data_IF_664690231311
#
_entry.id   IF_664690231311
#
_cell.length_a   1.000
_cell.length_b   1.000
_cell.length_c   1.000
_cell.angle_alpha   90.00
_cell.angle_beta   90.00
_cell.angle_gamma   90.00
#
_symmetry.space_group_name_H-M   'P 1'
#
loop_
_entity.id
_entity.type
_entity.pdbx_description
1 polymer ?
#
# COMPACT_ATOMS: atom_id res chain seq x y z
N UNK A 1 22.55 57.23 22.81
CA UNK A 1 24.13 56.06 22.39
C UNK A 1 23.34 54.82 22.88
N UNK A 2 23.69 53.47 21.96
CA UNK A 2 22.86 52.30 22.03
C UNK A 2 24.44 51.48 23.35
N UNK A 3 23.75 50.95 24.16
CA UNK A 3 24.63 50.35 24.95
C UNK A 3 25.40 49.48 24.52
N UNK A 4 26.79 49.08 25.11
CA UNK A 4 27.63 48.19 24.64
C UNK A 4 27.19 46.93 24.43
N UNK A 5 26.08 46.46 25.41
CA UNK A 5 25.83 44.92 25.57
C UNK A 5 24.98 44.76 24.07
N UNK A 6 24.32 45.83 23.66
CA UNK A 6 23.24 45.47 22.35
C UNK A 6 24.10 45.69 21.53
N UNK A 7 25.39 46.29 21.11
CA UNK A 7 25.59 46.36 20.07
C UNK A 7 26.90 45.15 20.07
N UNK A 8 27.45 44.11 21.17
CA UNK A 8 27.93 43.00 21.16
C UNK A 8 26.76 41.51 20.74
N UNK A 9 25.74 42.01 21.05
CA UNK A 9 24.48 40.84 20.53
C UNK A 9 24.33 41.53 19.10
N UNK A 10 23.87 42.28 18.68
CA UNK A 10 24.00 42.76 17.44
C UNK A 10 25.36 41.75 16.79
N UNK A 11 26.32 41.68 16.66
CA UNK A 11 27.64 41.20 16.35
C UNK A 11 27.45 39.94 16.39
N UNK A 12 27.40 39.62 17.44
CA UNK A 12 26.90 37.68 17.67
C UNK A 12 25.70 37.36 16.47
N UNK A 13 25.32 38.52 16.87
CA UNK A 13 24.07 37.41 15.78
C UNK A 13 24.28 37.86 14.10
N UNK A 14 24.81 38.92 13.84
CA UNK A 14 25.46 38.90 12.57
C UNK A 14 26.60 37.45 12.29
N UNK A 15 27.20 37.57 13.34
CA UNK A 15 28.28 36.30 12.86
C UNK A 15 27.17 34.42 12.97
N UNK A 16 26.56 34.67 14.00
CA UNK A 16 25.45 33.08 13.92
C UNK A 16 24.90 33.27 12.38
N UNK A 17 24.13 34.12 11.65
CA UNK A 17 23.46 34.10 10.39
C UNK A 17 24.81 34.02 9.32
N UNK A 18 25.96 34.60 9.43
CA UNK A 18 26.97 34.41 8.29
C UNK A 18 27.44 32.91 8.34
N UNK A 19 27.60 32.28 9.55
CA UNK A 19 27.76 30.65 9.70
C UNK A 19 26.41 30.24 9.07
N UNK A 20 25.26 30.56 9.49
CA UNK A 20 23.87 29.72 8.73
C UNK A 20 24.40 29.72 7.63
N UNK A 21 24.36 30.55 6.96
CA UNK A 21 24.23 30.94 5.38
C UNK A 21 25.63 30.46 4.37
N UNK A 22 26.79 30.20 5.33
CA UNK A 22 27.91 29.51 4.57
C UNK A 22 27.81 28.19 4.84
N UNK A 23 27.05 27.65 5.52
CA UNK A 23 26.91 26.51 6.22
C UNK A 23 26.04 25.42 4.79
N UNK A 24 24.66 26.52 4.63
CA UNK A 24 23.60 25.93 3.68
C UNK A 24 23.69 26.56 2.47
N UNK A 25 25.27 27.14 2.04
CA UNK A 25 25.18 27.40 0.25
C UNK A 25 26.08 26.15 0.23
N UNK A 26 26.56 25.34 0.99
CA UNK A 26 27.02 24.33 0.27
C UNK A 26 26.37 23.16 -0.76
N UNK A 27 25.24 23.49 -0.21
CA UNK A 27 23.81 22.16 -0.60
C UNK A 27 23.55 22.02 -2.03
N UNK A 28 24.36 22.88 -2.97
CA UNK A 28 23.98 23.41 -4.56
C UNK A 28 24.68 21.98 -5.06
N UNK A 29 23.58 20.74 -5.08
CA UNK A 29 24.69 19.48 -5.61
C UNK A 29 24.49 19.85 -6.67
N UNK A 30 25.64 19.78 -7.52
CA UNK A 30 25.72 19.67 -8.89
C UNK A 30 25.31 17.91 -9.02
N UNK A 31 24.42 18.03 -10.18
CA UNK A 31 23.89 15.98 -10.56
C UNK A 31 24.85 15.88 -11.79
N UNK A 32 26.35 15.73 -11.57
CA UNK A 32 26.88 15.50 -12.87
C UNK A 32 25.78 13.79 -13.15
N UNK A 33 25.32 13.18 -14.29
CA UNK A 33 24.99 12.17 -14.34
C UNK A 33 25.85 11.23 -14.52
N UNK A 34 25.85 10.36 -13.32
CA UNK A 34 26.73 9.35 -12.88
C UNK A 34 26.37 8.28 -13.45
N UNK A 35 26.73 7.83 -14.64
CA UNK A 35 26.46 6.36 -15.99
C UNK A 35 27.02 6.69 -17.08
N UNK A 36 27.39 5.46 -17.66
CA UNK A 36 27.88 5.18 -18.91
C UNK A 36 26.04 5.69 -19.91
N UNK A 37 26.55 6.46 -20.87
CA UNK A 37 25.92 6.54 -21.62
C UNK A 37 25.53 5.49 -22.23
N UNK A 38 23.82 5.36 -22.01
CA UNK A 38 23.36 3.78 -22.50
C UNK A 38 22.84 4.29 -24.31
N UNK A 39 23.48 2.96 -24.64
CA UNK A 39 22.96 2.89 -26.16
C UNK A 39 21.60 3.46 -26.75
N UNK A 40 20.76 4.55 -27.19
CA UNK A 40 19.93 4.75 -27.71
C UNK A 40 18.67 3.44 -28.47
N UNK A 41 19.85 2.52 -29.18
CA UNK A 41 18.47 1.76 -29.88
C UNK A 41 18.47 0.60 -28.78
N UNK A 42 18.58 0.37 -27.73
CA UNK A 42 18.48 -0.04 -26.70
C UNK A 42 17.41 0.70 -25.43
N UNK A 43 17.04 1.59 -25.61
CA UNK A 43 15.71 2.13 -25.65
C UNK A 43 14.92 1.90 -25.89
N UNK A 44 13.48 1.19 -24.92
CA UNK A 44 12.27 1.27 -25.98
C UNK A 44 11.55 2.77 -27.07
N UNK A 45 11.81 2.72 -27.99
CA UNK A 45 10.92 3.65 -28.63
C UNK A 45 10.46 4.51 -28.32
N UNK A 46 9.33 3.83 -27.68
CA UNK A 46 7.89 4.74 -27.00
C UNK A 46 8.33 5.26 -25.33
N UNK A 47 9.53 5.09 -25.55
CA UNK A 47 9.83 6.02 -23.66
C UNK A 47 9.97 7.15 -23.54
N UNK A 48 10.19 8.33 -24.85
CA UNK A 48 10.41 9.48 -24.37
C UNK A 48 9.35 9.64 -24.62
N UNK A 49 8.30 9.57 -25.71
CA UNK A 49 7.26 9.68 -25.81
C UNK A 49 6.10 9.45 -24.27
N UNK A 50 6.33 8.30 -23.60
CA UNK A 50 5.65 7.98 -23.00
C UNK A 50 6.28 8.86 -21.84
N UNK A 51 6.89 9.38 -21.10
CA UNK A 51 7.74 10.58 -20.39
C UNK A 51 7.42 11.95 -20.10
N UNK A 52 7.49 12.28 -21.93
CA UNK A 52 6.64 13.05 -22.83
C UNK A 52 5.38 13.78 -21.90
N UNK A 53 4.37 12.47 -22.24
CA UNK A 53 2.99 12.47 -21.39
C UNK A 53 3.22 12.51 -20.34
N UNK A 54 3.49 11.75 -19.35
CA UNK A 54 3.56 11.59 -18.11
C UNK A 54 4.03 12.87 -17.05
N UNK A 55 4.80 13.81 -18.06
CA UNK A 55 5.15 15.06 -17.61
C UNK A 55 3.99 16.02 -17.79
N UNK A 56 3.17 15.86 -19.24
CA UNK A 56 1.84 16.38 -19.72
C UNK A 56 1.44 16.29 -18.47
N UNK A 57 0.70 15.45 -17.90
CA UNK A 57 -0.72 14.72 -16.83
C UNK A 57 0.34 15.74 -15.70
N UNK A 58 0.72 15.46 -15.16
CA UNK A 58 1.47 16.25 -13.72
C UNK A 58 1.43 17.66 -13.82
N UNK A 59 1.80 17.79 -14.80
CA UNK A 59 1.88 20.32 -15.26
C UNK A 59 0.17 19.99 -15.46
N UNK A 60 -0.70 19.44 -16.00
CA UNK A 60 -2.07 19.87 -16.26
C UNK A 60 -2.34 19.67 -14.40
N UNK A 61 -1.99 18.60 -13.85
CA UNK A 61 -2.87 18.49 -12.41
C UNK A 61 -2.19 19.10 -11.62
N UNK A 62 -0.97 19.97 -11.83
CA UNK A 62 -0.36 20.83 -11.06
C UNK A 62 -1.16 22.59 -11.35
N UNK A 63 -1.63 22.61 -12.50
CA UNK A 63 -2.47 23.77 -13.03
C UNK A 63 -3.63 23.65 -12.42
N UNK A 64 -4.16 22.24 -12.70
CA UNK A 64 -6.31 22.81 -12.72
C UNK A 64 -6.03 21.38 -11.59
N UNK A 65 -5.59 20.94 -10.69
CA UNK A 65 -6.03 20.33 -9.28
C UNK A 65 -6.59 19.26 -9.42
N UNK A 66 -6.53 18.76 -10.64
CA UNK A 66 -7.49 17.20 -11.09
C UNK A 66 -6.57 16.72 -12.40
N UNK A 67 -6.58 15.58 -12.49
CA UNK A 67 -6.70 14.85 -13.66
C UNK A 67 -7.00 15.01 -14.93
N UNK A 68 -6.24 15.17 -15.86
CA UNK A 68 -7.13 15.34 -17.27
C UNK A 68 -8.57 14.25 -17.68
N UNK A 69 -10.00 14.85 -17.50
CA UNK A 69 -10.70 14.27 -18.10
C UNK A 69 -10.63 13.52 -19.14
N UNK A 70 -10.14 13.81 -20.53
CA UNK A 70 -9.45 12.95 -21.24
C UNK A 70 -8.22 13.59 -21.73
N UNK A 71 -7.60 12.86 -22.76
CA UNK A 71 -6.18 12.82 -23.41
C UNK A 71 -6.35 14.01 -23.93
N UNK A 72 -7.36 14.82 -25.04
CA UNK A 72 -7.31 15.39 -25.57
C UNK A 72 -6.92 17.32 -25.04
N UNK A 73 -7.41 17.20 -23.71
CA UNK A 73 -6.96 18.27 -22.68
C UNK A 73 -5.29 18.70 -22.40
N UNK A 74 -4.58 17.43 -22.92
CA UNK A 74 -3.39 17.86 -22.73
C UNK A 74 -2.96 18.46 -24.22
N UNK A 75 -3.29 18.47 -25.11
CA UNK A 75 -3.35 18.99 -27.08
C UNK A 75 -2.86 20.25 -26.14
N UNK A 76 -1.81 20.57 -27.05
CA UNK A 76 -1.37 22.30 -27.15
C UNK A 76 -0.74 22.58 -25.87
N UNK A 77 -1.21 23.48 -24.73
CA UNK A 77 -0.36 24.18 -23.91
C UNK A 77 0.39 23.18 -22.95
N UNK A 78 -0.10 21.90 -22.66
CA UNK A 78 0.52 20.61 -21.48
C UNK A 78 1.04 19.88 -22.86
N UNK A 79 1.33 19.28 -24.03
CA UNK A 79 1.99 18.80 -24.77
C UNK A 79 1.47 18.84 -25.87
N UNK A 80 2.77 19.01 -26.69
CA UNK A 80 3.49 19.30 -28.30
C UNK A 80 2.68 18.38 -29.55
N UNK A 81 2.22 19.04 -30.49
CA UNK A 81 1.28 18.16 -31.38
C UNK A 81 1.70 16.96 -31.87
N UNK A 82 3.04 16.85 -32.39
CA UNK A 82 3.78 15.97 -32.73
C UNK A 82 4.01 14.87 -31.87
N UNK A 83 4.24 15.00 -30.62
CA UNK A 83 4.10 13.96 -29.49
C UNK A 83 2.47 13.30 -29.21
N UNK A 84 1.62 14.22 -29.47
CA UNK A 84 -0.04 13.67 -29.54
C UNK A 84 -0.26 12.91 -30.78
N UNK A 85 0.33 13.59 -31.81
CA UNK A 85 0.09 12.22 -32.70
C UNK A 85 0.43 11.33 -32.35
N UNK A 86 1.88 11.10 -32.14
CA UNK A 86 2.58 10.08 -32.17
C UNK A 86 2.36 8.91 -30.90
N UNK A 87 1.56 9.52 -29.91
CA UNK A 87 0.65 9.24 -29.02
C UNK A 87 -0.56 8.36 -29.02
N UNK A 88 -1.19 8.83 -30.19
CA UNK A 88 -2.35 8.50 -30.76
C UNK A 88 -2.24 7.31 -31.78
N UNK A 89 -0.85 7.57 -32.16
CA UNK A 89 -0.33 6.00 -33.37
C UNK A 89 -0.16 4.83 -32.78
N UNK A 90 0.65 4.94 -31.47
CA UNK A 90 1.65 4.25 -30.27
C UNK A 90 -0.17 3.35 -29.83
N UNK A 91 -1.70 4.15 -30.67
CA UNK A 91 -2.43 3.64 -29.29
C UNK A 91 -2.57 3.65 -28.17
N UNK A 92 -2.17 4.79 -27.38
CA UNK A 92 -2.60 5.23 -26.12
C UNK A 92 -3.87 4.95 -25.36
N UNK A 93 -3.69 3.78 -24.25
CA UNK A 93 -4.95 3.86 -23.70
C UNK A 93 -4.99 4.54 -22.59
N UNK A 94 -6.03 6.04 -22.34
CA UNK A 94 -6.16 6.80 -21.04
C UNK A 94 -7.05 6.36 -20.37
N UNK A 95 -6.82 6.31 -19.12
CA UNK A 95 -8.51 6.44 -18.43
C UNK A 95 -8.38 7.13 -17.01
N UNK A 96 -9.04 8.36 -16.94
CA UNK A 96 -9.27 8.76 -15.71
C UNK A 96 -9.84 8.19 -14.79
N UNK A 97 -9.39 8.31 -13.27
CA UNK A 97 -9.37 7.00 -12.29
C UNK A 97 -10.93 7.97 -11.09
N UNK A 98 -10.64 9.49 -11.83
CA UNK A 98 -11.10 10.25 -10.31
C UNK A 98 -10.21 10.49 -9.08
N UNK A 99 -10.54 11.50 -8.37
CA UNK A 99 -9.35 11.89 -7.32
C UNK A 99 -8.06 12.15 -7.41
N UNK A 100 -7.75 12.77 -8.37
CA UNK A 100 -6.58 13.52 -9.17
C UNK A 100 -5.59 12.00 -9.69
N UNK A 101 -6.22 10.67 -9.80
CA UNK A 101 -5.88 9.69 -10.23
C UNK A 101 -5.96 9.13 -11.67
N UNK A 102 -4.81 8.67 -12.07
CA UNK A 102 -5.28 8.51 -14.14
C UNK A 102 -4.47 7.01 -14.08
N UNK A 103 -4.99 6.06 -15.31
CA UNK A 103 -3.54 5.25 -15.73
C UNK A 103 -3.76 5.65 -17.43
N UNK A 104 -2.04 5.39 -17.65
CA UNK A 104 -1.70 5.87 -18.72
C UNK A 104 -1.19 4.44 -19.25
N UNK A 105 -1.36 3.96 -20.66
CA UNK A 105 -0.74 2.53 -21.14
C UNK A 105 -0.42 2.57 -22.42
N UNK A 106 0.61 1.86 -23.13
CA UNK A 106 1.03 2.01 -24.54
C UNK A 106 0.43 0.49 -24.35
N UNK A 107 -0.09 -0.26 -25.58
CA UNK A 107 -0.17 -1.87 -25.96
C UNK A 107 0.73 -2.35 -26.54
N UNK A 108 1.81 -2.82 -25.23
CA UNK A 108 3.31 -3.25 -26.01
C UNK A 108 3.04 -3.99 -27.47
N UNK A 109 3.69 -3.63 -28.41
CA UNK A 109 3.76 -4.23 -29.60
C UNK A 109 4.53 -5.87 -29.32
N UNK A 110 4.42 -6.61 -28.26
CA UNK A 110 4.33 -7.84 -28.11
C UNK A 110 3.44 -8.52 -28.91
N UNK A 111 2.91 -9.21 -29.97
CA UNK A 111 2.18 -10.35 -30.21
C UNK A 111 0.76 -10.28 -30.26
N UNK A 112 0.22 -11.11 -31.18
CA UNK A 112 -1.45 -10.50 -30.64
C UNK A 112 -2.13 -11.65 -29.50
N UNK A 113 -2.16 -10.52 -28.47
CA UNK A 113 -3.25 -11.04 -28.03
C UNK A 113 -4.68 -11.20 -28.06
N UNK A 114 -4.88 -12.12 -28.16
CA UNK A 114 -6.23 -12.52 -28.57
C UNK A 114 -7.55 -11.80 -27.72
N UNK A 115 -8.27 -11.25 -28.47
CA UNK A 115 -9.20 -10.04 -27.65
C UNK A 115 -10.38 -11.01 -27.54
N UNK A 116 -10.82 -11.11 -25.90
CA UNK A 116 -11.79 -11.50 -25.41
C UNK A 116 -12.64 -10.08 -25.74
N UNK A 117 -13.69 -9.83 -26.39
CA UNK A 117 -14.58 -9.44 -26.54
C UNK A 117 -16.04 -9.67 -25.51
N UNK A 118 -16.33 -8.95 -24.42
CA UNK A 118 -17.34 -9.38 -23.82
C UNK A 118 -17.88 -8.19 -22.93
N UNK A 119 -18.98 -7.71 -23.16
CA UNK A 119 -19.41 -6.55 -22.44
C UNK A 119 -19.48 -6.77 -20.55
N UNK A 120 -19.62 -6.15 -19.84
CA UNK A 120 -20.06 -6.66 -18.10
C UNK A 120 -20.89 -6.98 -17.73
N UNK A 121 -20.98 -7.70 -16.85
CA UNK A 121 -22.11 -8.18 -16.09
C UNK A 121 -21.39 -8.54 -15.21
N UNK A 122 -22.33 -7.81 -14.27
CA UNK A 122 -22.68 -7.58 -12.69
C UNK A 122 -23.80 -8.93 -12.38
N UNK A 123 -23.36 -9.64 -11.35
CA UNK A 123 -24.71 -10.86 -11.04
C UNK A 123 -25.21 -9.71 -10.18
N UNK A 124 -26.18 -9.44 -10.39
CA UNK A 124 -28.04 -9.42 -9.08
C UNK A 124 -28.71 -9.97 -9.61
N UNK A 125 -29.15 -10.80 -8.09
CA UNK A 125 -30.11 -11.80 -8.28
C UNK A 125 -31.39 -11.51 -8.28
N UNK A 126 -32.12 -11.36 -9.26
CA UNK A 126 -34.00 -10.91 -9.25
C UNK A 126 -34.90 -11.98 -10.27
N UNK A 127 -35.48 -12.37 -9.74
CA UNK A 127 -36.78 -13.56 -9.63
C UNK A 127 -37.21 -13.80 -11.35
N UNK A 128 -38.12 -14.88 -11.29
CA UNK A 128 -38.92 -15.51 -11.51
C UNK A 128 -39.14 -15.10 -12.98
N UNK A 129 -39.61 -16.63 -13.61
CA UNK A 129 -41.22 -16.90 -14.26
C UNK A 129 -41.00 -18.25 -14.32
N UNK A 130 -41.57 -19.48 -14.28
CA UNK A 130 -42.60 -20.14 -14.60
C UNK A 130 -42.51 -20.67 -16.19
N UNK A 131 -42.86 -21.77 -16.86
CA UNK A 131 -43.65 -22.92 -16.17
C UNK A 131 -43.40 -24.20 -17.17
N UNK A 132 -43.72 -25.11 -16.96
CA UNK A 132 -44.44 -26.46 -17.43
C UNK A 132 -44.11 -27.86 -17.16
N UNK A 133 -44.21 -29.09 -16.67
CA UNK A 133 -45.50 -29.43 -16.44
C UNK A 133 -45.08 -30.92 -16.40
N UNK A 134 -46.44 -31.23 -16.02
CA UNK A 134 -46.49 -33.17 -15.58
C UNK A 134 -45.32 -34.19 -14.78
N UNK A 135 -46.25 -34.30 -13.79
CA UNK A 135 -46.58 -35.85 -13.43
C UNK A 135 -46.71 -36.16 -11.64
N UNK A 136 -47.78 -36.59 -11.58
CA UNK A 136 -48.62 -37.67 -11.22
C UNK A 136 -47.75 -38.23 -9.91
N UNK A 137 -47.87 -38.19 -8.53
CA UNK A 137 -47.39 -39.24 -7.54
C UNK A 137 -47.92 -38.43 -6.01
N UNK A 138 -49.07 -38.86 -5.51
CA UNK A 138 -49.24 -38.56 -4.28
C UNK A 138 -48.60 -39.93 -3.03
N UNK A 139 -47.73 -39.31 -2.64
CA UNK A 139 -46.96 -40.57 -1.48
C UNK A 139 -48.83 -40.72 -0.29
N UNK A 140 -49.28 -41.24 -0.82
CA UNK A 140 -50.12 -42.33 0.46
C UNK A 140 -48.81 -42.52 1.66
N UNK A 141 -49.45 -41.92 2.98
CA UNK A 141 -49.15 -42.30 4.11
C UNK A 141 -49.84 -42.91 5.02
N UNK A 142 -50.65 -44.04 4.84
CA UNK A 142 -51.13 -44.62 5.90
C UNK A 142 -49.82 -44.69 7.19
N UNK A 143 -50.18 -43.89 8.01
CA UNK A 143 -49.39 -44.30 9.60
C UNK A 143 -50.28 -44.30 10.33
N UNK A 144 -50.44 -45.61 10.91
CA UNK A 144 -51.39 -46.03 12.05
C UNK A 144 -51.39 -45.08 13.33
N UNK A 145 -52.23 -44.32 13.57
CA UNK A 145 -52.67 -43.81 15.58
C UNK A 145 -52.12 -45.30 15.94
N UNK A 146 -51.28 -45.12 16.47
CA UNK A 146 -50.32 -45.78 17.94
C UNK A 146 -50.57 -44.65 18.73
N UNK A 147 -51.41 -44.58 19.71
CA UNK A 147 -51.69 -43.57 20.97
C UNK A 147 -50.33 -43.73 21.93
N UNK A 148 -49.27 -42.79 21.36
CA UNK A 148 -48.12 -42.61 22.57
C UNK A 148 -48.37 -41.03 22.47
N UNK A 149 -49.03 -40.49 23.83
CA UNK A 149 -49.13 -39.53 23.75
C UNK A 149 -48.18 -38.21 23.80
N UNK A 150 -47.08 -38.39 23.00
CA UNK A 150 -46.18 -37.75 22.53
C UNK A 150 -46.17 -36.25 21.65
N UNK A 151 -46.66 -35.21 22.37
CA UNK A 151 -47.01 -33.97 21.55
C UNK A 151 -45.84 -33.23 21.19
N UNK A 152 -45.31 -32.96 20.25
CA UNK A 152 -44.18 -32.04 20.17
C UNK A 152 -44.77 -30.77 19.95
N UNK A 153 -43.64 -29.74 20.86
CA UNK A 153 -43.98 -28.88 21.56
C UNK A 153 -42.64 -27.87 20.88
N UNK A 154 -42.66 -26.94 19.86
CA UNK A 154 -41.92 -26.46 19.41
C UNK A 154 -41.50 -25.20 19.88
N UNK A 155 -42.30 -24.72 21.68
CA UNK A 155 -41.65 -23.71 21.89
C UNK A 155 -40.01 -23.59 22.86
N UNK A 156 -39.55 -22.84 21.90
CA UNK A 156 -38.17 -22.44 22.54
C UNK A 156 -37.01 -23.48 21.77
N UNK A 157 -37.49 -24.01 20.73
CA UNK A 157 -36.59 -24.49 20.33
C UNK A 157 -36.02 -23.93 18.66
N UNK A 158 -34.82 -23.99 18.10
CA UNK A 158 -34.46 -23.01 17.04
C UNK A 158 -35.61 -23.84 15.62
N UNK A 159 -36.18 -23.17 14.73
CA UNK A 159 -36.94 -23.16 13.55
C UNK A 159 -36.07 -23.91 12.64
N UNK A 160 -36.73 -25.63 12.64
CA UNK A 160 -35.99 -26.65 11.77
C UNK A 160 -35.75 -26.56 9.98
N UNK A 161 -36.36 -25.30 9.71
CA UNK A 161 -36.58 -24.57 8.10
C UNK A 161 -36.51 -23.40 8.00
N UNK A 162 -35.24 -22.50 9.25
CA UNK A 162 -34.78 -21.38 9.06
C UNK A 162 -33.27 -21.98 8.85
N UNK A 163 -32.66 -21.54 8.32
CA UNK A 163 -31.44 -21.98 8.09
C UNK A 163 -30.72 -21.07 9.34
N UNK A 164 -29.25 -22.22 9.73
CA UNK A 164 -28.35 -21.64 10.74
C UNK A 164 -27.36 -20.44 10.15
N UNK A 165 -26.90 -21.03 9.11
CA UNK A 165 -25.95 -20.08 8.34
C UNK A 165 -26.11 -18.56 8.44
N UNK A 166 -27.53 -18.44 8.08
CA UNK A 166 -28.31 -16.66 7.91
C UNK A 166 -28.46 -16.13 9.50
N UNK A 167 -28.51 -16.88 10.30
CA UNK A 167 -28.19 -16.30 11.73
C UNK A 167 -27.27 -15.91 12.05
N UNK A 168 -26.16 -17.11 11.79
CA UNK A 168 -25.32 -16.86 12.28
C UNK A 168 -24.27 -15.47 11.40
N UNK A 169 -24.62 -15.40 10.42
CA UNK A 169 -23.99 -14.36 9.99
C UNK A 169 -24.33 -13.07 9.97
N UNK A 170 -26.15 -12.44 10.47
CA UNK A 170 -26.89 -11.99 10.93
C UNK A 170 -26.07 -11.60 12.56
N UNK A 171 -25.56 -12.32 13.37
CA UNK A 171 -24.68 -11.88 14.66
C UNK A 171 -23.35 -11.77 14.40
N UNK A 172 -22.23 -12.03 13.21
CA UNK A 172 -21.47 -11.54 12.92
C UNK A 172 -21.36 -10.31 12.50
N UNK A 173 -22.30 -9.40 11.81
CA UNK A 173 -22.52 -8.62 11.38
C UNK A 173 -22.02 -7.02 13.02
N UNK A 174 -23.07 -7.79 13.77
CA UNK A 174 -22.85 -6.96 14.84
C UNK A 174 -21.76 -6.82 15.99
N UNK A 175 -20.77 -7.66 15.21
CA UNK A 175 -19.34 -7.37 15.96
C UNK A 175 -18.43 -6.16 15.06
N UNK A 176 -17.90 -5.54 15.40
CA UNK A 176 -17.01 -4.69 14.50
C UNK A 176 -16.51 -6.01 13.57
N UNK A 177 -16.29 -5.73 12.55
CA UNK A 177 -15.22 -6.27 11.57
C UNK A 177 -13.89 -5.80 11.71
N UNK A 178 -13.18 -6.53 12.53
CA UNK A 178 -11.85 -6.39 12.38
C UNK A 178 -11.72 -7.28 11.56
N UNK A 179 -11.31 -5.95 10.47
CA UNK A 179 -10.75 -6.71 9.36
C UNK A 179 -9.25 -6.87 9.35
N UNK A 180 -8.98 -8.12 9.67
CA UNK A 180 -7.91 -8.98 10.33
C UNK A 180 -6.74 -8.53 9.36
N UNK A 181 -5.92 -7.70 9.34
CA UNK A 181 -5.00 -7.24 8.28
C UNK A 181 -4.14 -8.28 8.51
N UNK A 182 -3.47 -9.10 7.16
CA UNK A 182 -2.83 -10.17 6.97
C UNK A 182 -1.51 -9.55 7.45
N UNK A 183 -1.14 -10.46 8.50
CA UNK A 183 0.12 -9.90 9.00
C UNK A 183 1.28 -10.22 8.22
N UNK A 184 2.03 -9.24 7.83
CA UNK A 184 3.24 -8.83 7.12
C UNK A 184 4.58 -10.15 7.40
N UNK A 185 5.32 -10.46 7.25
CA UNK A 185 6.06 -11.58 7.61
C UNK A 185 6.93 -11.17 8.82
N UNK A 186 7.50 -10.22 8.77
CA UNK A 186 8.00 -8.89 9.80
C UNK A 186 7.35 -9.05 10.91
N UNK A 187 6.04 -8.54 11.11
CA UNK A 187 5.29 -9.26 12.15
C UNK A 187 5.02 -10.14 12.63
N UNK A 188 5.52 -11.54 11.66
CA UNK A 188 5.22 -12.77 12.40
C UNK A 188 6.57 -13.38 12.97
N UNK A 189 7.46 -12.39 12.60
CA UNK A 189 8.97 -12.99 13.57
C UNK A 189 8.97 -12.07 14.82
N UNK A 190 9.93 -12.74 15.61
CA UNK A 190 10.18 -11.92 16.77
C UNK A 190 11.56 -10.95 17.00
N UNK A 191 11.48 -9.65 17.17
CA UNK A 191 12.24 -8.81 17.30
C UNK A 191 13.66 -9.50 17.49
N UNK A 192 14.02 -10.58 18.02
CA UNK A 192 15.36 -11.29 18.27
C UNK A 192 15.68 -11.74 16.62
N UNK A 193 15.09 -12.12 16.38
CA UNK A 193 15.22 -12.95 14.38
C UNK A 193 15.51 -11.64 13.95
N UNK A 194 14.44 -10.66 13.84
CA UNK A 194 15.01 -9.38 13.24
C UNK A 194 16.12 -9.17 13.48
N UNK A 195 16.71 -8.93 14.66
CA UNK A 195 18.08 -8.48 15.21
C UNK A 195 18.96 -9.20 14.53
N UNK A 196 19.04 -10.38 14.46
CA UNK A 196 20.20 -11.62 14.19
C UNK A 196 19.91 -11.37 12.15
N UNK A 197 18.81 -10.96 11.81
CA UNK A 197 18.62 -10.85 10.15
C UNK A 197 18.74 -9.36 9.38
N UNK A 198 19.52 -8.77 10.81
CA UNK A 198 19.79 -7.26 10.41
C UNK A 198 20.86 -7.09 9.70
N UNK A 199 21.22 -7.43 8.20
CA UNK A 199 22.26 -7.39 7.73
C UNK A 199 23.15 -6.10 7.06
N UNK A 200 22.15 -4.99 6.60
CA UNK A 200 22.42 -4.05 6.50
C UNK A 200 21.58 -2.60 6.63
N UNK A 201 21.76 -1.20 7.08
CA UNK A 201 21.03 -0.26 7.36
C UNK A 201 21.85 0.40 6.06
N UNK A 202 21.00 1.31 5.38
CA UNK A 202 21.65 2.36 4.41
C UNK A 202 20.97 3.74 4.74
N UNK A 203 21.60 4.74 4.84
CA UNK A 203 21.33 5.73 5.09
C UNK A 203 21.41 7.30 4.13
N UNK A 204 20.95 7.84 4.03
CA UNK A 204 21.48 8.90 2.91
C UNK A 204 19.77 9.84 3.04
N UNK A 205 20.18 11.05 1.83
CA UNK A 205 18.77 11.69 1.55
C UNK A 205 17.79 11.09 1.07
N UNK A 206 17.97 10.35 0.72
CA UNK A 206 16.33 9.83 0.47
C UNK A 206 16.10 9.08 1.61
N UNK A 207 16.10 9.17 3.05
CA UNK A 207 15.81 8.58 4.18
C UNK A 207 16.88 7.12 4.20
N UNK A 208 16.07 7.16 5.69
CA UNK A 208 17.24 5.49 6.11
C UNK A 208 16.23 4.36 6.15
N UNK A 209 17.02 3.80 5.54
CA UNK A 209 16.18 1.76 5.42
C UNK A 209 16.79 0.74 5.85
N UNK A 210 16.80 -0.29 6.61
CA UNK A 210 17.52 -1.38 6.97
C UNK A 210 17.01 -2.40 5.64
N UNK A 211 17.62 -3.87 5.78
CA UNK A 211 17.67 -4.45 5.44
C UNK A 211 17.50 -5.77 5.97
N UNK A 212 16.70 -6.54 6.30
CA UNK A 212 15.99 -7.54 7.51
C UNK A 212 16.05 -9.20 6.89
N UNK A 213 16.93 -9.72 6.74
CA UNK A 213 16.63 -11.41 5.93
C UNK A 213 16.04 -12.37 7.57
N UNK A 214 15.34 -13.03 6.52
CA UNK A 214 14.35 -14.17 7.46
C UNK A 214 15.15 -15.51 7.37
N UNK A 215 15.21 -16.38 8.42
CA UNK A 215 16.30 -17.23 8.23
C UNK A 215 16.13 -18.44 7.09
N UNK A 216 14.32 -18.21 6.27
CA UNK A 216 14.62 -18.76 4.98
C UNK A 216 15.61 -17.73 3.86
N UNK A 217 16.21 -17.12 4.21
CA UNK A 217 17.05 -15.97 3.43
C UNK A 217 16.48 -14.74 2.55
N UNK A 218 15.38 -14.50 2.68
CA UNK A 218 14.56 -13.88 2.23
C UNK A 218 14.51 -11.80 2.72
N UNK A 219 15.20 -11.62 2.01
CA UNK A 219 15.76 -10.18 2.26
C UNK A 219 14.06 -9.37 2.34
N UNK A 220 13.83 -8.66 3.54
CA UNK A 220 12.88 -7.30 3.61
C UNK A 220 13.53 -5.65 3.94
N UNK A 221 12.89 -4.99 3.30
CA UNK A 221 13.21 -3.51 3.46
C UNK A 221 12.42 -2.88 4.40
N UNK A 222 13.02 -2.38 5.87
CA UNK A 222 12.58 -1.79 6.94
C UNK A 222 12.60 -0.14 6.82
N UNK A 223 11.62 0.37 7.00
CA UNK A 223 12.00 2.12 7.21
C UNK A 223 11.06 2.15 7.95
N UNK A 224 11.20 3.61 8.47
CA UNK A 224 10.22 4.24 9.83
C UNK A 224 8.54 4.14 9.40
N UNK A 225 8.09 3.88 10.79
CA UNK A 225 7.09 3.44 10.54
C UNK A 225 6.11 2.00 10.12
N UNK A 226 7.17 1.04 9.46
CA UNK A 226 6.94 -0.18 9.47
C UNK A 226 6.74 -0.68 10.65
N UNK A 227 5.93 -1.79 10.42
CA UNK A 227 5.27 -2.85 11.30
C UNK A 227 6.53 -4.08 11.60
N UNK A 228 6.43 -4.26 12.48
CA UNK A 228 8.15 -5.32 13.00
C UNK A 228 7.61 -6.51 14.26
N UNK A 229 8.03 -7.31 14.43
CA UNK A 229 7.73 -8.05 15.76
C UNK A 229 6.32 -8.64 15.62
N UNK A 230 6.64 -9.70 16.78
CA UNK A 230 4.72 -10.15 17.29
C UNK A 230 3.71 -9.44 17.86
N UNK A 231 4.73 -7.95 18.71
CA UNK A 231 3.51 -7.81 19.13
C UNK A 231 3.50 -6.03 18.42
N UNK A 232 3.19 -6.10 17.50
CA UNK A 232 2.86 -4.96 16.88
C UNK A 232 3.99 -4.05 16.63
N UNK A 233 4.99 -4.01 16.68
CA UNK A 233 6.24 -3.02 16.80
C UNK A 233 6.49 -2.17 15.86
N UNK A 234 6.58 -1.44 16.08
CA UNK A 234 6.13 0.12 14.57
C UNK A 234 7.84 0.50 14.94
N UNK A 235 8.64 0.53 13.72
CA UNK A 235 10.13 1.65 13.33
C UNK A 235 9.91 2.81 13.48
N UNK A 236 10.64 3.61 15.07
CA UNK A 236 10.38 4.90 15.29
C UNK A 236 11.61 4.89 15.03
N UNK A 237 12.74 5.28 14.65
CA UNK A 237 14.10 5.24 13.92
C UNK A 237 14.92 4.46 13.53
N UNK A 238 15.91 5.02 12.38
CA UNK A 238 16.94 4.07 12.06
C UNK A 238 18.09 4.87 11.89
N UNK A 239 19.07 4.00 12.53
CA UNK A 239 20.24 4.76 12.73
C UNK A 239 21.48 4.07 11.98
N UNK A 240 22.55 4.62 11.83
CA UNK A 240 23.60 3.88 11.36
C UNK A 240 24.22 2.76 11.67
N UNK A 241 23.80 2.30 12.63
CA UNK A 241 24.17 1.29 13.33
C UNK A 241 22.82 0.27 14.13
N UNK A 242 22.23 0.96 14.35
CA UNK A 242 20.45 0.23 15.11
C UNK A 242 19.18 1.00 14.31
N UNK A 243 18.12 0.42 14.81
CA UNK A 243 16.92 0.84 14.54
C UNK A 243 16.41 0.24 16.09
N UNK A 244 15.62 1.59 16.56
CA UNK A 244 15.01 2.17 17.22
C UNK A 244 13.28 1.43 17.20
N UNK A 245 12.63 -0.01 17.74
CA UNK A 245 11.47 -0.24 17.46
C UNK A 245 10.71 0.06 18.53
N UNK A 246 9.44 0.70 18.87
CA UNK A 246 8.43 0.75 19.80
C UNK A 246 7.43 -0.15 19.72
N UNK A 247 7.48 -1.47 21.23
CA UNK A 247 6.24 -1.92 20.83
C UNK A 247 5.80 -1.78 21.99
N UNK A 248 4.22 -2.50 22.53
CA UNK A 248 3.98 -2.50 23.19
C UNK A 248 3.74 -3.59 24.29
N UNK A 249 4.11 -3.37 25.88
CA UNK A 249 4.12 -4.66 25.89
C UNK A 249 3.44 -4.29 27.21
N UNK A 250 2.93 -5.68 28.13
CA UNK A 250 2.25 -5.77 29.36
C UNK A 250 3.02 -5.65 30.60
N UNK A 251 2.91 -4.74 31.69
CA UNK A 251 3.47 -4.67 32.71
C UNK A 251 3.29 -6.17 33.20
N UNK A 252 4.03 -7.18 34.02
CA UNK A 252 3.36 -7.91 34.81
C UNK A 252 3.13 -7.96 36.28
N UNK A 253 3.25 -6.19 36.86
CA UNK A 253 3.25 -5.78 37.82
C UNK A 253 1.60 -5.19 37.51
N UNK A 254 1.39 -4.23 37.00
CA UNK A 254 -0.51 -3.86 36.50
C UNK A 254 -1.45 -4.21 35.33
N UNK A 255 -0.54 -5.22 34.68
CA UNK A 255 -1.86 -5.64 33.35
C UNK A 255 -1.83 -4.48 32.40
N UNK A 256 -1.17 -3.26 32.19
CA UNK A 256 -1.37 -2.35 31.43
C UNK A 256 -0.36 -2.59 30.48
N UNK A 257 -0.55 -2.32 29.14
CA UNK A 257 -0.04 -1.98 27.78
C UNK A 257 1.10 -1.03 28.19
N UNK A 258 2.19 -0.86 28.12
CA UNK A 258 3.32 0.13 28.18
C UNK A 258 4.06 0.24 27.24
N UNK A 259 4.36 0.95 26.53
CA UNK A 259 4.99 1.48 25.51
C UNK A 259 7.04 0.98 25.90
N UNK A 260 7.14 -0.01 25.07
CA UNK A 260 8.76 -0.41 25.19
C UNK A 260 9.33 -0.13 24.35
N UNK A 261 10.43 0.79 23.99
CA UNK A 261 11.71 0.81 23.30
C UNK A 261 12.77 0.08 23.30
N UNK A 262 12.70 -1.11 21.91
CA UNK A 262 14.03 -1.64 21.68
C UNK A 262 14.79 -1.70 20.82
N UNK A 263 16.02 -1.61 21.36
CA UNK A 263 17.23 -1.24 20.40
C UNK A 263 17.87 -2.47 19.38
N UNK A 264 17.44 -2.32 17.94
CA UNK A 264 18.33 -3.29 17.85
C UNK A 264 19.38 -3.45 16.99
N UNK A 265 20.68 -3.61 17.34
CA UNK A 265 22.14 -3.38 16.68
C UNK A 265 22.38 -4.22 15.35
N UNK A 266 22.69 -3.02 14.49
CA UNK A 266 23.66 -4.10 13.63
C UNK A 266 24.94 -4.75 13.71
N UNK A 267 24.79 -5.88 13.57
CA UNK A 267 26.43 -7.16 13.59
C UNK A 267 27.07 -6.95 13.17
N UNK A 268 28.21 -6.73 13.56
CA UNK A 268 29.71 -6.08 12.49
C UNK A 268 29.73 -7.43 12.18
N UNK A 269 29.80 -7.94 10.79
CA UNK A 269 30.66 -8.92 10.34
C UNK A 269 32.19 -8.65 10.50
N UNK A 270 33.08 -9.26 11.47
CA UNK A 270 33.82 -9.79 11.47
C UNK A 270 34.48 -10.48 10.13
N UNK A 271 35.31 -9.58 9.19
CA UNK A 271 35.71 -10.92 8.11
C UNK A 271 36.92 -11.54 8.87
N UNK A 272 36.91 -12.66 9.15
CA UNK A 272 37.92 -13.68 9.33
C UNK A 272 38.58 -13.52 7.62
N UNK A 273 39.72 -12.97 7.61
CA UNK A 273 41.21 -13.27 6.49
C UNK A 273 41.47 -14.51 6.46
#
# INVERSE_FOLDING_TARGET
>A
MKDKKTIILAVVLLLLVGVYIYYNQKIAKQTKPTGTAVDASLVDPDFEMKAKVGKAIRKYIQDNGDAPPSFDKLQGKYLDAKTYKQALESNVQYTYVGNKSYRFSTPSKRGPVKVAKGPGTQPQPGATTSSAGSASGAPSSKLATTETGWKYDPTGKPDPFKSFILATAAQEETAPKVVRRQLTPLQKMPLSEIEAGLKAIIWGQLGSKALVEDATGKGYVVQEGTYVGQHDGIVKKIYEDRIIVEEYRRDPGKGRLEPNEVVLKLKKVEAEE
#
